data_IF_067149029768
#
_entry.id   IF_067149029768
#
_cell.length_a   1.000
_cell.length_b   1.000
_cell.length_c   1.000
_cell.angle_alpha   90.00
_cell.angle_beta   90.00
_cell.angle_gamma   90.00
#
_symmetry.space_group_name_H-M   'P 1'
#
loop_
_entity.id
_entity.type
_entity.pdbx_description
1 polymer ?
#
# COMPACT_ATOMS: atom_id res chain seq x y z
N UNK A 1 -34.19 -38.38 6.04
CA UNK A 1 -33.43 -36.99 5.20
C UNK A 1 -33.58 -37.38 3.97
N UNK A 2 -34.62 -35.89 2.73
CA UNK A 2 -34.90 -36.55 1.21
C UNK A 2 -33.75 -36.57 0.64
N UNK A 3 -33.56 -37.31 -0.20
CA UNK A 3 -32.58 -37.47 -0.99
C UNK A 3 -31.65 -36.22 -1.48
N UNK A 4 -32.45 -34.95 -1.92
CA UNK A 4 -32.02 -33.75 -2.01
C UNK A 4 -31.04 -33.14 -1.39
N UNK A 5 -31.61 -33.41 0.28
CA UNK A 5 -30.28 -32.87 1.14
C UNK A 5 -29.51 -33.76 1.35
N UNK A 6 -29.29 -34.49 1.17
CA UNK A 6 -28.11 -35.71 1.39
C UNK A 6 -27.18 -35.17 -0.32
N UNK A 7 -27.66 -35.26 -1.22
CA UNK A 7 -27.03 -35.00 -2.27
C UNK A 7 -26.24 -33.34 -2.11
N UNK A 8 -27.41 -32.47 -1.94
CA UNK A 8 -26.56 -30.64 -1.73
C UNK A 8 -25.55 -30.84 -0.32
N UNK A 9 -25.71 -31.73 0.80
CA UNK A 9 -24.92 -31.77 1.35
C UNK A 9 -23.71 -32.16 1.55
N UNK A 10 -23.49 -33.51 0.49
CA UNK A 10 -22.15 -34.10 -0.05
C UNK A 10 -21.61 -32.94 -1.14
N UNK A 11 -22.61 -32.59 -2.11
CA UNK A 11 -22.04 -31.34 -3.17
C UNK A 11 -21.03 -30.28 -2.34
N UNK A 12 -21.98 -30.24 -1.05
CA UNK A 12 -21.04 -29.01 -0.15
C UNK A 12 -19.64 -29.79 0.35
N UNK A 13 -19.85 -30.60 0.90
CA UNK A 13 -18.69 -31.18 1.56
C UNK A 13 -17.65 -31.59 0.70
N UNK A 14 -18.13 -31.64 -0.92
CA UNK A 14 -16.90 -32.11 -1.69
C UNK A 14 -16.28 -31.07 -2.34
N UNK A 15 -17.02 -29.92 -2.53
CA UNK A 15 -16.44 -28.36 -3.07
C UNK A 15 -15.84 -27.63 -1.55
N UNK A 16 -16.12 -27.61 -0.49
CA UNK A 16 -15.20 -27.73 0.88
C UNK A 16 -13.89 -28.19 0.51
N UNK A 17 -13.74 -29.63 0.22
CA UNK A 17 -12.82 -30.83 0.59
C UNK A 17 -11.75 -30.05 -0.78
N UNK A 18 -12.73 -29.97 -1.61
CA UNK A 18 -11.33 -29.36 -3.60
C UNK A 18 -10.63 -27.84 -3.18
N UNK A 19 -11.70 -26.69 -1.93
CA UNK A 19 -11.38 -25.49 -1.95
C UNK A 19 -10.27 -25.34 -1.08
N UNK A 20 -10.15 -26.18 0.08
CA UNK A 20 -8.84 -26.49 0.71
C UNK A 20 -7.65 -27.29 -0.52
N UNK A 21 -7.70 -28.43 -0.80
CA UNK A 21 -6.67 -28.39 -1.87
C UNK A 21 -6.22 -27.30 -3.06
N UNK A 22 -6.93 -26.54 -3.16
CA UNK A 22 -6.90 -25.55 -4.55
C UNK A 22 -6.02 -24.92 -3.52
N UNK A 23 -6.67 -24.14 -2.15
CA UNK A 23 -5.89 -23.01 -1.44
C UNK A 23 -4.56 -23.61 -1.09
N UNK A 24 -4.48 -25.03 -0.79
CA UNK A 24 -3.17 -25.41 -0.86
C UNK A 24 -2.03 -25.36 -1.49
N UNK A 25 -2.41 -25.64 -2.82
CA UNK A 25 -1.77 -25.58 -3.92
C UNK A 25 -1.69 -23.93 -4.53
N UNK A 26 -2.67 -23.11 -4.10
CA UNK A 26 -2.61 -22.03 -4.27
C UNK A 26 -1.06 -20.97 -3.78
N UNK A 27 -0.98 -21.66 -2.61
CA UNK A 27 -0.14 -20.96 -1.34
C UNK A 27 1.42 -21.39 -1.78
N UNK A 28 1.47 -22.47 -2.63
CA UNK A 28 2.88 -22.72 -3.29
C UNK A 28 3.08 -21.88 -4.88
N UNK A 29 2.43 -21.07 -4.89
CA UNK A 29 2.55 -20.56 -6.84
C UNK A 29 3.19 -19.20 -6.33
N UNK A 30 2.70 -18.61 -5.51
CA UNK A 30 3.06 -17.17 -4.91
C UNK A 30 1.86 -16.14 -5.54
N UNK A 31 2.35 -14.75 -4.92
CA UNK A 31 1.05 -14.04 -5.11
C UNK A 31 0.73 -13.73 -6.76
N UNK A 32 1.36 -13.64 -7.29
CA UNK A 32 0.65 -13.33 -8.92
C UNK A 32 0.37 -14.75 -9.46
N UNK A 33 1.04 -15.55 -9.37
CA UNK A 33 0.74 -16.83 -9.92
C UNK A 33 -0.78 -17.31 -9.30
N UNK A 34 -0.58 -17.23 -7.92
CA UNK A 34 -2.13 -17.76 -7.35
C UNK A 34 -3.39 -16.47 -7.86
N UNK A 35 -2.85 -15.56 -7.84
CA UNK A 35 -4.24 -14.37 -8.79
C UNK A 35 -4.64 -14.97 -9.81
N UNK A 36 -3.65 -15.67 -11.09
CA UNK A 36 -4.04 -15.85 -11.79
C UNK A 36 -5.00 -17.44 -12.04
N UNK A 37 -4.12 -17.94 -11.24
CA UNK A 37 -5.25 -19.51 -11.07
C UNK A 37 -6.21 -19.47 -10.58
N UNK A 38 -6.49 -18.43 -9.62
CA UNK A 38 -7.75 -18.23 -9.11
C UNK A 38 -9.08 -17.47 -9.84
N UNK A 39 -8.36 -16.41 -10.64
CA UNK A 39 -9.04 -15.81 -11.45
C UNK A 39 -9.46 -16.60 -12.92
N UNK A 40 -8.67 -17.98 -12.92
CA UNK A 40 -9.26 -19.07 -14.09
C UNK A 40 -10.22 -18.79 -14.57
N UNK A 41 -10.78 -19.12 -15.81
CA UNK A 41 -12.04 -19.65 -16.20
C UNK A 41 -12.69 -20.93 -15.10
N UNK A 42 -11.99 -22.29 -15.21
CA UNK A 42 -12.37 -23.20 -14.31
C UNK A 42 -12.49 -23.19 -12.91
N UNK A 43 -11.38 -22.04 -12.24
CA UNK A 43 -12.16 -21.09 -11.15
C UNK A 43 -13.12 -20.54 -11.01
N UNK A 44 -13.80 -19.37 -11.63
CA UNK A 44 -15.05 -18.76 -12.13
C UNK A 44 -15.98 -19.75 -11.94
N UNK A 45 -15.88 -20.90 -12.93
CA UNK A 45 -16.94 -21.74 -12.91
C UNK A 45 -17.66 -22.39 -11.52
N UNK A 46 -16.49 -22.73 -11.09
CA UNK A 46 -16.41 -23.46 -9.58
C UNK A 46 -17.05 -22.05 -8.36
N UNK A 47 -16.26 -21.20 -8.49
CA UNK A 47 -16.99 -20.25 -6.99
C UNK A 47 -18.31 -19.60 -7.65
N UNK A 48 -19.02 -19.35 -8.95
CA UNK A 48 -20.20 -19.51 -9.05
C UNK A 48 -21.16 -20.92 -8.74
N UNK A 49 -20.47 -21.69 -8.89
CA UNK A 49 -21.08 -23.32 -8.38
C UNK A 49 -21.78 -23.11 -7.00
N UNK A 50 -20.00 -23.16 -6.36
CA UNK A 50 -19.91 -22.71 -5.21
C UNK A 50 -21.17 -21.95 -3.81
N UNK A 51 -21.33 -20.73 -4.76
CA UNK A 51 -22.01 -19.55 -4.55
C UNK A 51 -23.09 -20.01 -4.65
N UNK A 52 -24.42 -20.47 -5.76
CA UNK A 52 -25.38 -21.11 -5.72
C UNK A 52 -25.20 -22.61 -4.72
N UNK A 53 -24.55 -23.57 -4.93
CA UNK A 53 -25.59 -24.25 -3.76
C UNK A 53 -24.90 -23.95 -2.23
N UNK A 54 -24.46 -22.20 -2.50
CA UNK A 54 -24.85 -22.32 -0.83
C UNK A 54 -26.16 -21.62 -0.36
N UNK A 55 -26.40 -20.66 -1.70
CA UNK A 55 -27.94 -20.03 -1.59
C UNK A 55 -28.95 -21.66 -1.50
N UNK A 56 -28.75 -22.68 -2.43
CA UNK A 56 -29.69 -23.68 -2.16
C UNK A 56 -29.61 -24.22 -1.05
N UNK A 57 -28.24 -24.81 -0.58
CA UNK A 57 -27.81 -25.70 0.77
C UNK A 57 -29.57 -24.38 1.79
N UNK A 58 -28.74 -23.17 2.26
CA UNK A 58 -28.91 -22.11 2.99
C UNK A 58 -31.35 -22.17 2.88
N UNK A 59 -31.69 -22.14 1.50
CA UNK A 59 -32.99 -22.52 1.19
C UNK A 59 -33.45 -23.79 1.64
N UNK A 60 -32.82 -24.97 1.78
CA UNK A 60 -33.42 -26.45 1.48
C UNK A 60 -33.12 -26.12 3.12
N UNK A 61 -32.44 -26.36 3.60
CA UNK A 61 -31.92 -26.52 5.22
C UNK A 61 -32.49 -25.17 6.35
N UNK A 62 -33.43 -25.71 6.07
CA UNK A 62 -34.61 -24.57 7.42
C UNK A 62 -33.90 -24.07 9.05
N UNK A 63 -33.16 -24.87 9.12
CA UNK A 63 -32.40 -24.82 10.93
C UNK A 63 -31.56 -23.58 10.13
N UNK A 64 -30.92 -23.25 9.05
CA UNK A 64 -30.04 -22.15 8.76
C UNK A 64 -30.65 -20.51 8.42
N UNK A 65 -32.16 -20.41 8.63
CA UNK A 65 -33.04 -19.70 8.07
C UNK A 65 -33.50 -19.35 9.79
N UNK A 66 -33.70 -20.36 10.45
CA UNK A 66 -34.44 -19.76 11.66
C UNK A 66 -33.69 -19.59 12.76
N UNK A 67 -32.37 -19.86 12.52
CA UNK A 67 -31.51 -19.60 13.53
C UNK A 67 -30.28 -18.84 12.88
N UNK A 68 -30.85 -16.97 14.03
CA UNK A 68 -30.34 -16.06 13.14
C UNK A 68 -28.62 -15.53 12.77
N UNK A 69 -28.09 -16.02 14.07
CA UNK A 69 -26.25 -16.48 14.02
C UNK A 69 -26.23 -17.48 12.31
N UNK A 70 -26.92 -18.42 12.32
CA UNK A 70 -26.64 -19.26 11.03
C UNK A 70 -27.02 -18.23 9.79
N UNK A 71 -27.99 -17.87 10.21
CA UNK A 71 -28.03 -16.84 8.78
C UNK A 71 -27.70 -15.69 8.42
N UNK A 72 -26.87 -15.25 9.32
CA UNK A 72 -26.25 -14.42 9.16
C UNK A 72 -24.66 -14.64 8.67
N UNK A 73 -24.57 -15.98 9.21
CA UNK A 73 -23.00 -16.33 8.70
C UNK A 73 -23.19 -16.77 7.15
N UNK A 74 -24.26 -17.18 7.21
CA UNK A 74 -24.44 -17.72 5.67
C UNK A 74 -24.45 -16.78 4.15
N UNK A 75 -25.70 -16.26 4.74
CA UNK A 75 -25.83 -14.85 4.03
C UNK A 75 -24.69 -14.22 4.22
N UNK A 76 -23.17 -13.48 5.18
CA UNK A 76 -22.52 -13.24 4.80
C UNK A 76 -21.24 -13.94 4.08
N UNK A 77 -21.40 -14.94 3.91
CA UNK A 77 -20.70 -15.75 3.00
C UNK A 77 -21.09 -15.79 1.55
N UNK A 78 -22.39 -15.84 1.62
CA UNK A 78 -23.15 -15.58 -0.04
C UNK A 78 -22.47 -13.80 -0.22
N UNK A 79 -22.80 -12.78 0.55
CA UNK A 79 -22.22 -11.90 -0.19
C UNK A 79 -21.07 -11.25 -0.15
N UNK A 80 -19.93 -11.98 0.57
CA UNK A 80 -18.59 -11.88 0.16
C UNK A 80 -18.35 -12.59 -1.43
N UNK A 81 -18.95 -14.18 -1.60
CA UNK A 81 -18.71 -14.76 -2.71
C UNK A 81 -19.12 -13.75 -4.12
N UNK A 82 -20.49 -13.30 -3.68
CA UNK A 82 -20.94 -12.32 -4.51
C UNK A 82 -20.58 -11.58 -5.15
N UNK A 83 -19.65 -9.90 -4.29
CA UNK A 83 -18.66 -9.03 -4.35
C UNK A 83 -17.58 -9.45 -4.95
N UNK A 84 -16.77 -10.70 -4.60
CA UNK A 84 -15.57 -11.26 -5.25
C UNK A 84 -16.12 -12.03 -6.68
N UNK A 85 -16.97 -11.95 -7.00
CA UNK A 85 -17.43 -12.46 -8.45
C UNK A 85 -17.69 -11.53 -9.06
N UNK A 86 -18.02 -9.90 -8.37
CA UNK A 86 -18.99 -9.02 -9.14
C UNK A 86 -17.46 -8.11 -9.44
N UNK A 87 -16.60 -7.96 -8.55
CA UNK A 87 -15.20 -7.46 -9.01
C UNK A 87 -13.86 -7.77 -9.64
N UNK A 88 -14.68 -9.18 -10.01
CA UNK A 88 -13.68 -10.12 -10.96
C UNK A 88 -13.64 -9.43 -12.54
N UNK A 89 -12.83 -9.58 -13.25
CA UNK A 89 -12.60 -9.67 -14.56
C UNK A 89 -13.98 -10.15 -15.55
N UNK A 90 -14.28 -11.15 -14.84
CA UNK A 90 -15.52 -11.87 -15.26
C UNK A 90 -16.86 -10.61 -15.65
N UNK A 91 -17.20 -10.64 -13.84
CA UNK A 91 -17.44 -9.47 -13.30
C UNK A 91 -17.64 -8.38 -14.09
N UNK A 92 -16.72 -7.28 -14.62
CA UNK A 92 -16.74 -6.30 -15.40
C UNK A 92 -17.13 -6.40 -16.31
N UNK A 93 -16.80 -7.69 -17.24
CA UNK A 93 -17.08 -8.13 -18.60
C UNK A 93 -18.91 -7.99 -18.58
N UNK A 94 -19.45 -8.28 -17.51
CA UNK A 94 -20.86 -8.74 -16.98
C UNK A 94 -21.63 -7.35 -17.34
N UNK A 95 -21.00 -6.91 -16.13
CA UNK A 95 -21.60 -5.64 -16.00
C UNK A 95 -21.31 -4.33 -17.32
N UNK A 96 -20.11 -4.55 -17.86
CA UNK A 96 -20.53 -3.85 -19.20
C UNK A 96 -21.76 -4.44 -20.49
N UNK A 97 -21.64 -5.59 -20.18
CA UNK A 97 -23.11 -6.04 -21.72
C UNK A 97 -24.11 -5.98 -20.65
N UNK A 98 -24.50 -5.84 -19.49
CA UNK A 98 -25.57 -5.88 -18.59
C UNK A 98 -26.40 -4.31 -18.52
N UNK A 99 -25.11 -3.52 -17.88
CA UNK A 99 -25.55 -2.17 -17.60
C UNK A 99 -24.81 -1.29 -18.59
N UNK A 100 -23.91 -1.21 -19.22
CA UNK A 100 -22.92 -0.33 -20.40
C UNK A 100 -21.61 -0.22 -19.18
N UNK A 101 -21.75 -0.22 -18.30
CA UNK A 101 -20.72 -0.22 -17.23
C UNK A 101 -19.19 0.00 -17.43
N UNK A 102 -18.80 0.28 -17.92
CA UNK A 102 -17.26 0.39 -18.53
C UNK A 102 -16.49 0.78 -17.97
N UNK A 103 -16.00 0.46 -16.54
CA UNK A 103 -14.92 0.84 -15.36
C UNK A 103 -13.99 0.35 -16.09
N UNK A 104 -12.48 1.01 -15.94
CA UNK A 104 -10.33 0.25 -15.93
C UNK A 104 -10.99 -0.75 -14.69
N UNK A 105 -10.54 -1.97 -14.82
CA UNK A 105 -10.22 -3.26 -13.72
C UNK A 105 -9.61 -2.72 -12.64
N UNK A 106 -8.50 -2.95 -13.87
CA UNK A 106 -6.98 -2.47 -12.79
C UNK A 106 -6.12 -1.83 -14.15
N UNK A 107 -4.89 -0.37 -13.69
CA UNK A 107 -4.03 0.23 -14.57
C UNK A 107 -3.01 0.92 -13.69
N UNK A 108 -2.60 1.76 -14.16
CA UNK A 108 -1.67 2.51 -13.62
C UNK A 108 -1.64 4.06 -14.41
N UNK A 109 -0.99 4.92 -13.69
CA UNK A 109 -1.05 6.18 -14.57
C UNK A 109 0.27 7.00 -13.76
N UNK A 110 1.00 7.43 -15.03
CA UNK A 110 2.23 8.19 -14.64
C UNK A 110 2.06 9.53 -14.61
N UNK A 111 1.87 10.46 -13.36
CA UNK A 111 1.20 11.83 -13.56
C UNK A 111 2.44 12.61 -12.77
N UNK A 112 3.51 13.64 -13.43
CA UNK A 112 4.29 14.72 -13.42
C UNK A 112 3.57 16.10 -12.40
N UNK A 113 4.60 16.15 -11.18
CA UNK A 113 4.30 17.20 -10.99
C UNK A 113 3.39 18.42 -11.22
N UNK A 114 2.69 19.01 -10.88
CA UNK A 114 1.84 20.02 -11.17
C UNK A 114 1.14 19.62 -12.94
N UNK A 115 1.51 18.94 -13.43
CA UNK A 115 0.73 18.29 -14.29
C UNK A 115 -0.91 17.32 -13.70
N UNK A 116 -1.61 17.50 -15.10
CA UNK A 116 -2.79 16.92 -14.77
C UNK A 116 -2.89 15.62 -15.65
N UNK A 117 -3.62 14.20 -15.36
CA UNK A 117 -3.94 13.01 -16.23
C UNK A 117 -5.16 12.42 -16.32
N UNK A 118 -5.73 12.04 -17.63
CA UNK A 118 -6.54 10.74 -17.43
C UNK A 118 -6.85 9.15 -17.64
N UNK A 119 -5.23 9.39 -18.54
CA UNK A 119 -5.28 8.22 -19.39
C UNK A 119 -4.30 7.33 -18.01
N UNK A 120 -5.37 5.70 -18.18
CA UNK A 120 -4.84 4.79 -17.17
C UNK A 120 -4.25 3.84 -18.52
N UNK A 121 -3.04 3.25 -18.41
CA UNK A 121 -2.61 2.45 -19.13
C UNK A 121 -3.20 0.95 -18.22
N UNK A 122 -3.64 0.12 -19.15
CA UNK A 122 -3.98 -1.27 -18.36
C UNK A 122 -3.33 -2.29 -18.44
N UNK A 123 -3.32 -2.82 -16.78
CA UNK A 123 -2.13 -3.80 -16.31
C UNK A 123 -2.11 -5.22 -17.40
N UNK A 124 -3.19 -5.29 -17.74
CA UNK A 124 -3.08 -6.42 -19.16
C UNK A 124 -2.95 -6.45 -20.15
N UNK A 125 -2.95 -5.04 -20.79
CA UNK A 125 -2.63 -4.59 -22.03
C UNK A 125 -1.93 -3.08 -22.11
N UNK A 126 -0.97 -3.20 -23.35
CA UNK A 126 -0.53 -2.18 -23.47
C UNK A 126 -1.23 -0.43 -23.53
N UNK A 127 -2.89 -0.65 -23.73
CA UNK A 127 -3.62 0.39 -23.98
C UNK A 127 -3.73 0.90 -22.92
N UNK A 128 -4.03 2.41 -23.08
CA UNK A 128 -4.76 3.16 -22.59
C UNK A 128 -6.34 3.47 -22.71
N UNK A 129 -6.81 3.75 -21.13
CA UNK A 129 -8.03 4.00 -21.18
C UNK A 129 -8.30 5.00 -20.69
N UNK A 130 -9.21 6.13 -20.64
CA UNK A 130 -9.49 7.79 -20.27
C UNK A 130 -10.41 7.47 -19.12
N UNK A 131 -9.96 7.95 -18.09
CA UNK A 131 -11.05 8.28 -16.64
C UNK A 131 -11.99 9.83 -17.04
N UNK A 132 -13.16 9.39 -16.71
CA UNK A 132 -14.02 10.63 -16.92
C UNK A 132 -14.03 12.06 -16.57
N UNK A 133 -12.77 12.04 -15.84
CA UNK A 133 -12.43 13.02 -15.64
C UNK A 133 -10.84 12.93 -15.33
N UNK A 134 -9.92 14.24 -14.85
CA UNK A 134 -8.56 14.39 -14.81
C UNK A 134 -8.15 14.30 -13.58
N UNK A 135 -6.61 13.30 -13.08
CA UNK A 135 -6.14 13.41 -11.93
C UNK A 135 -5.25 14.67 -12.26
N UNK A 136 -4.94 14.96 -10.92
CA UNK A 136 -3.80 16.25 -10.55
C UNK A 136 -2.76 16.11 -9.72
N UNK A 137 -1.48 15.78 -9.91
CA UNK A 137 -0.37 15.90 -8.70
C UNK A 137 -0.41 16.75 -8.64
N UNK A 138 -0.17 17.37 -7.29
CA UNK A 138 -0.07 19.06 -6.83
C UNK A 138 1.42 18.59 -6.38
N UNK A 139 2.08 17.83 -5.58
CA UNK A 139 3.44 17.55 -4.71
C UNK A 139 3.50 16.05 -4.61
N UNK A 140 4.83 15.87 -4.68
CA UNK A 140 5.36 14.26 -4.21
C UNK A 140 6.20 14.70 -3.42
N UNK A 141 6.16 13.91 -2.10
CA UNK A 141 7.42 13.67 -1.41
C UNK A 141 7.42 12.72 -0.72
N UNK A 142 8.50 12.55 0.00
CA UNK A 142 8.79 11.27 0.91
C UNK A 142 8.69 11.40 2.40
N UNK A 143 8.43 10.89 2.97
CA UNK A 143 8.09 10.95 5.03
C UNK A 143 9.59 9.97 5.25
N UNK A 144 10.33 10.75 6.15
CA UNK A 144 11.20 9.52 7.10
C UNK A 144 11.20 9.53 8.34
N UNK A 145 11.30 8.73 9.04
CA UNK A 145 11.44 8.17 10.51
C UNK A 145 12.40 9.43 10.96
N UNK A 146 11.95 9.54 12.14
CA UNK A 146 13.15 10.93 13.00
C UNK A 146 13.13 9.78 14.11
N UNK A 147 14.62 9.68 14.94
CA UNK A 147 16.08 10.62 14.03
C UNK A 147 15.94 10.37 12.89
N UNK A 148 16.65 10.69 11.97
CA UNK A 148 17.89 10.83 11.06
C UNK A 148 19.36 10.55 11.65
N UNK A 149 20.27 9.58 11.13
CA UNK A 149 21.86 8.92 11.62
C UNK A 149 22.43 9.68 10.43
N UNK A 150 23.72 10.37 11.26
CA UNK A 150 25.08 10.44 10.51
C UNK A 150 25.77 8.78 11.32
N UNK A 151 26.24 7.99 10.33
CA UNK A 151 26.79 6.73 10.45
C UNK A 151 28.43 7.23 10.62
N UNK A 152 28.99 6.89 11.51
CA UNK A 152 30.52 6.96 11.40
C UNK A 152 31.33 5.83 11.41
N UNK A 153 31.93 5.07 10.80
CA UNK A 153 32.80 3.88 10.81
C UNK A 153 34.13 4.63 10.19
N UNK A 154 35.29 3.62 11.45
CA UNK A 154 37.02 3.73 11.27
C UNK A 154 37.08 2.21 10.62
N UNK A 155 38.00 2.40 9.69
CA UNK A 155 38.84 1.12 8.98
C UNK A 155 39.07 0.04 9.69
N UNK A 156 39.29 0.36 11.00
CA UNK A 156 38.95 -0.75 12.27
C UNK A 156 37.85 -1.36 12.55
N UNK A 157 36.67 -1.30 12.26
CA UNK A 157 35.44 -1.26 12.66
C UNK A 157 34.94 -1.28 13.20
N UNK A 158 35.44 -0.23 14.60
CA UNK A 158 34.43 0.70 15.56
C UNK A 158 33.23 1.84 14.42
N UNK A 159 32.57 1.65 15.06
CA UNK A 159 30.97 2.30 14.61
C UNK A 159 30.17 3.25 15.44
N UNK A 160 30.06 4.41 14.77
CA UNK A 160 28.71 5.66 16.11
C UNK A 160 27.76 5.54 15.04
N UNK A 161 26.51 5.51 15.95
CA UNK A 161 25.18 5.89 14.91
C UNK A 161 24.94 6.90 15.82
N UNK A 162 25.06 8.83 15.18
CA UNK A 162 24.74 9.56 15.85
C UNK A 162 23.45 10.12 15.38
N UNK A 163 22.61 10.59 15.93
CA UNK A 163 21.28 11.57 15.63
C UNK A 163 21.79 12.70 14.99
N UNK A 164 20.76 13.21 13.92
CA UNK A 164 21.16 14.43 13.27
C UNK A 164 20.21 15.30 14.05
N UNK A 165 21.27 15.82 15.42
CA UNK A 165 20.71 17.34 16.21
C UNK A 165 21.96 18.11 15.34
N UNK A 166 21.56 19.51 15.05
CA UNK A 166 22.06 20.62 14.57
C UNK A 166 22.94 21.28 15.60
N UNK A 167 24.68 21.25 15.81
CA UNK A 167 25.15 22.38 16.52
C UNK A 167 25.60 21.75 17.85
N UNK A 168 25.23 20.32 18.12
CA UNK A 168 25.60 19.39 19.24
C UNK A 168 27.02 18.84 18.67
N UNK A 169 28.02 18.95 20.03
CA UNK A 169 29.17 17.95 19.55
C UNK A 169 28.78 16.99 20.22
N UNK A 170 29.45 15.71 19.37
CA UNK A 170 29.68 13.88 19.67
C UNK A 170 30.73 14.06 19.97
N UNK A 171 31.01 13.26 21.16
CA UNK A 171 33.05 12.50 21.27
C UNK A 171 32.85 11.50 20.48
N UNK A 172 33.65 10.81 19.44
CA UNK A 172 34.39 9.36 19.01
C UNK A 172 35.14 8.94 20.18
N UNK A 173 35.73 9.52 21.01
CA UNK A 173 37.12 9.15 21.91
C UNK A 173 37.96 9.85 22.19
N UNK A 174 38.80 9.86 22.63
CA UNK A 174 40.21 10.61 22.86
C UNK A 174 41.17 10.77 21.28
N UNK A 175 41.31 9.43 21.16
CA UNK A 175 42.13 9.53 19.72
C UNK A 175 41.37 9.88 18.93
N UNK A 176 40.08 10.06 18.16
CA UNK A 176 39.82 10.59 17.18
C UNK A 176 38.80 12.02 16.77
N UNK A 177 38.69 12.38 18.40
CA UNK A 177 38.12 13.97 18.23
C UNK A 177 36.73 13.90 18.62
N UNK A 178 35.97 14.50 18.09
CA UNK A 178 34.54 15.32 17.81
C UNK A 178 34.63 15.60 16.52
N UNK A 179 32.97 14.76 16.52
CA UNK A 179 32.18 15.74 15.23
C UNK A 179 30.79 16.65 15.80
N UNK A 180 30.66 17.55 14.66
CA UNK A 180 28.94 18.26 15.05
C UNK A 180 28.67 18.51 13.47
N UNK A 181 27.04 18.28 13.50
CA UNK A 181 26.33 18.50 12.41
C UNK A 181 26.31 20.17 12.40
N UNK A 182 26.77 20.89 11.34
CA UNK A 182 26.48 22.64 11.24
C UNK A 182 25.36 22.68 10.58
N UNK A 183 24.93 22.14 9.86
CA UNK A 183 23.36 22.56 8.58
C UNK A 183 23.38 20.87 8.13
N UNK A 184 22.11 20.60 7.87
CA UNK A 184 20.94 19.75 6.84
C UNK A 184 20.67 20.52 5.67
N UNK A 185 20.66 19.46 4.70
CA UNK A 185 19.96 20.26 3.20
C UNK A 185 19.13 19.19 2.80
N UNK A 186 17.99 19.50 2.75
CA UNK A 186 17.22 18.76 1.52
C UNK A 186 17.31 18.68 0.46
N UNK A 187 17.88 19.88 -0.69
CA UNK A 187 18.09 19.72 -2.13
C UNK A 187 19.58 20.42 -2.06
N UNK A 188 20.36 19.88 -1.88
CA UNK A 188 21.84 20.20 -1.94
C UNK A 188 22.32 20.56 -2.79
N UNK A 189 22.71 22.23 -3.23
CA UNK A 189 23.49 22.19 -4.27
C UNK A 189 24.26 23.52 -4.06
N UNK A 190 25.71 23.50 -4.66
CA UNK A 190 26.53 24.75 -4.76
C UNK A 190 26.46 25.49 -5.51
N UNK A 191 26.40 26.97 -5.35
CA UNK A 191 26.84 28.12 -6.42
C UNK A 191 27.98 29.06 -6.49
N UNK A 192 28.42 29.53 -8.02
CA UNK A 192 29.86 30.34 -7.16
C UNK A 192 29.79 31.42 -7.06
N UNK A 193 30.33 32.06 -6.13
CA UNK A 193 30.18 33.59 -6.01
C UNK A 193 31.58 34.15 -5.81
N UNK A 194 32.05 34.52 -7.11
CA UNK A 194 33.36 34.92 -6.92
C UNK A 194 34.54 33.69 -7.20
N UNK A 195 35.28 33.71 -6.54
CA UNK A 195 36.39 32.59 -6.34
C UNK A 195 35.67 31.52 -5.04
N UNK A 196 34.52 31.81 -4.41
CA UNK A 196 33.79 30.93 -3.43
C UNK A 196 32.58 29.99 -3.51
N UNK A 197 32.77 28.70 -3.00
CA UNK A 197 31.93 27.65 -3.57
C UNK A 197 30.77 27.88 -2.12
N UNK A 198 29.66 28.69 -2.36
CA UNK A 198 28.56 28.56 -1.32
C UNK A 198 27.66 27.54 -1.71
N UNK A 199 27.37 26.78 -0.08
CA UNK A 199 26.63 25.88 -0.29
C UNK A 199 25.35 26.46 -0.06
N UNK A 200 23.98 26.00 -0.88
CA UNK A 200 22.44 26.17 -0.12
C UNK A 200 21.71 24.98 -0.61
N UNK A 201 20.33 25.08 -0.12
CA UNK A 201 18.76 24.46 -0.24
C UNK A 201 18.52 25.13 -1.40
N UNK A 202 18.56 24.00 -2.24
CA UNK A 202 17.58 24.49 -3.67
C UNK A 202 16.10 24.65 -3.75
N UNK A 203 15.10 25.48 -3.39
CA UNK A 203 13.78 25.48 -3.22
C UNK A 203 12.84 25.05 -4.55
N UNK A 204 13.93 24.51 -5.33
CA UNK A 204 13.13 23.73 -6.59
C UNK A 204 13.19 22.56 -6.52
N UNK A 205 12.17 22.13 -6.56
CA UNK A 205 11.66 20.15 -6.65
C UNK A 205 13.14 19.30 -6.88
N UNK A 206 13.25 18.38 -6.12
CA UNK A 206 14.90 17.71 -6.03
C UNK A 206 14.76 16.66 -4.85
N UNK A 207 16.00 16.31 -5.35
CA UNK A 207 16.29 15.46 -4.16
C UNK A 207 18.10 15.15 -3.72
N UNK A 208 18.55 15.86 -3.22
CA UNK A 208 19.85 15.55 -2.55
C UNK A 208 20.26 15.53 -1.52
N UNK A 209 19.86 14.83 -0.66
CA UNK A 209 20.26 15.43 0.71
C UNK A 209 21.75 15.57 1.15
N UNK A 210 21.98 16.18 1.81
CA UNK A 210 23.66 16.43 2.38
C UNK A 210 23.70 16.76 3.84
N UNK A 211 24.24 16.51 4.62
CA UNK A 211 24.91 16.90 6.08
C UNK A 211 26.36 17.73 5.75
N UNK A 212 26.41 18.86 6.53
CA UNK A 212 27.45 19.89 6.36
C UNK A 212 27.95 19.28 8.14
N UNK A 213 28.92 18.37 8.10
CA UNK A 213 29.73 17.90 9.11
C UNK A 213 30.95 18.67 9.51
N UNK A 214 31.30 18.71 10.75
CA UNK A 214 32.70 19.77 10.93
C UNK A 214 33.44 18.16 11.94
N UNK A 215 33.93 17.93 11.51
CA UNK A 215 35.09 17.03 12.25
C UNK A 215 36.51 18.27 12.81
N UNK A 216 36.77 17.87 14.16
CA UNK A 216 37.70 18.34 14.96
C UNK A 216 38.47 17.22 15.62
N UNK A 217 40.00 17.21 15.02
CA UNK A 217 40.91 16.16 15.63
C UNK A 217 40.79 16.01 17.32
N UNK A 218 41.59 15.17 18.07
CA UNK A 218 42.19 15.50 19.12
C UNK A 218 43.28 16.51 19.69
N UNK A 219 43.81 17.11 18.22
CA UNK A 219 45.15 18.19 18.16
C UNK A 219 44.11 19.60 17.75
N UNK A 220 43.09 19.60 17.72
CA UNK A 220 42.45 20.71 17.24
C UNK A 220 42.44 21.34 16.06
N UNK A 221 42.72 20.46 15.01
CA UNK A 221 42.81 20.50 13.56
C UNK A 221 41.13 20.23 13.12
N UNK A 222 40.67 21.66 12.44
CA UNK A 222 39.38 21.64 12.07
C UNK A 222 38.87 20.75 10.86
N UNK A 223 37.79 20.18 10.23
CA UNK A 223 37.68 19.68 8.86
C UNK A 223 36.16 19.78 8.53
N UNK A 224 35.56 20.34 7.57
CA UNK A 224 34.69 20.32 7.30
C UNK A 224 34.18 19.28 5.70
N UNK A 225 32.69 18.66 6.09
CA UNK A 225 32.86 17.69 4.52
C UNK A 225 31.43 18.05 4.80
N UNK A 226 31.00 17.50 3.77
CA UNK A 226 29.76 17.35 3.24
C UNK A 226 29.13 15.58 2.87
N UNK A 227 28.33 15.17 3.14
CA UNK A 227 27.89 13.95 4.00
C UNK A 227 26.37 13.67 3.01
N UNK A 228 26.41 13.19 2.02
CA UNK A 228 25.26 12.51 0.73
C UNK A 228 24.57 11.52 1.42
N UNK A 229 23.31 11.59 1.19
CA UNK A 229 22.65 10.53 1.57
C UNK A 229 23.06 9.47 0.20
N UNK A 230 22.83 10.17 -0.85
CA UNK A 230 22.69 9.15 -2.37
C UNK A 230 24.11 8.38 -2.31
N UNK A 231 24.88 9.16 -1.69
CA UNK A 231 26.41 8.68 -2.44
C UNK A 231 27.15 8.16 -1.27
N UNK A 232 26.62 7.27 -0.10
CA UNK A 232 27.44 7.17 1.04
C UNK A 232 29.17 6.15 0.70
N UNK A 233 29.69 6.65 0.74
CA UNK A 233 31.77 6.58 1.21
C UNK A 233 32.29 7.07 -0.10
N UNK A 234 31.77 8.08 -0.05
CA UNK A 234 33.28 9.27 -0.79
C UNK A 234 34.06 9.46 0.39
N UNK A 235 34.84 9.17 0.17
CA UNK A 235 36.13 8.91 1.49
C UNK A 235 37.58 8.86 0.13
N UNK A 236 37.94 10.31 0.67
CA UNK A 236 39.43 9.66 -0.20
C UNK A 236 40.33 8.38 0.58
N UNK A 237 41.49 8.58 -0.19
CA UNK A 237 42.20 6.89 0.74
C UNK A 237 42.91 7.27 1.97
N UNK A 238 43.10 8.58 2.24
CA UNK A 238 43.78 8.89 3.34
C UNK A 238 42.59 9.22 4.50
N UNK A 239 41.03 9.29 4.48
CA UNK A 239 40.54 9.43 5.50
C UNK A 239 40.27 8.14 6.38
N UNK A 240 40.38 8.71 7.91
CA UNK A 240 40.16 7.67 8.95
C UNK A 240 38.65 7.62 9.14
N UNK A 241 37.51 8.02 8.79
CA UNK A 241 36.73 8.40 9.42
C UNK A 241 35.78 8.04 7.88
N UNK A 242 34.91 7.25 7.69
CA UNK A 242 33.73 7.08 6.79
C UNK A 242 32.79 7.22 7.16
N UNK A 243 32.03 8.35 6.66
CA UNK A 243 30.79 9.31 7.05
C UNK A 243 29.77 8.52 6.44
N UNK A 244 28.73 8.41 6.48
CA UNK A 244 27.36 7.76 6.04
C UNK A 244 26.02 8.58 6.60
N UNK A 245 25.57 9.59 5.51
CA UNK A 245 24.08 10.19 6.28
C UNK A 245 22.76 8.88 5.84
N UNK A 246 22.11 8.47 7.04
CA UNK A 246 21.37 7.52 6.78
C UNK A 246 19.45 7.95 6.94
N UNK A 247 18.99 8.25 6.52
CA UNK A 247 17.10 8.56 6.09
C UNK A 247 16.25 7.12 5.88
N UNK A 248 15.59 6.80 6.85
CA UNK A 248 14.87 5.95 6.85
C UNK A 248 13.11 6.32 6.37
N UNK A 249 13.13 5.77 5.17
CA UNK A 249 11.57 6.27 4.91
C UNK A 249 11.03 5.65 5.43
N UNK A 250 9.47 6.34 5.97
CA UNK A 250 8.25 6.33 6.44
C UNK A 250 7.40 5.82 6.22
N UNK A 251 7.07 7.05 4.71
CA UNK A 251 6.37 6.71 3.74
C UNK A 251 6.08 7.71 2.58
N UNK A 252 5.50 7.23 1.32
CA UNK A 252 5.34 7.68 0.37
C UNK A 252 4.04 8.77 -0.11
N UNK A 253 4.03 10.01 0.09
CA UNK A 253 3.00 10.96 0.19
C UNK A 253 2.85 11.64 -1.57
N UNK A 254 1.68 11.21 -2.16
CA UNK A 254 1.10 11.92 -3.28
C UNK A 254 0.20 12.82 -3.12
N UNK A 255 0.09 14.30 -3.05
CA UNK A 255 -1.33 15.76 -2.91
C UNK A 255 -1.57 14.88 -3.91
N UNK A 256 -3.26 14.46 -4.47
CA UNK A 256 -4.05 14.48 -5.83
C UNK A 256 -5.10 15.30 -5.24
N UNK A 257 -5.69 15.66 -6.60
CA UNK A 257 -7.02 16.19 -6.79
C UNK A 257 -7.62 15.80 -8.31
N UNK A 258 -8.97 15.56 -8.01
CA UNK A 258 -9.87 15.06 -9.24
C UNK A 258 -10.37 16.63 -9.39
N UNK A 259 -10.08 16.81 -11.05
CA UNK A 259 -11.01 17.97 -11.63
C UNK A 259 -11.48 17.36 -12.55
N UNK A 260 -12.68 18.16 -12.68
CA UNK A 260 -13.71 17.66 -13.81
C UNK A 260 -14.72 18.85 -13.90
N UNK A 261 -14.39 19.31 -15.00
CA UNK A 261 -15.66 20.38 -15.55
C UNK A 261 -14.51 21.60 -14.95
N UNK A 262 -13.13 21.07 -15.37
CA UNK A 262 -12.29 22.56 -15.05
C UNK A 262 -12.05 22.78 -13.10
N UNK A 263 -12.47 22.45 -12.40
CA UNK A 263 -13.15 22.41 -10.72
C UNK A 263 -13.03 21.15 -10.30
N UNK A 264 -11.89 21.65 -9.08
CA UNK A 264 -11.56 20.63 -7.94
C UNK A 264 -12.63 19.76 -7.46
N UNK A 265 -13.14 18.76 -7.45
CA UNK A 265 -14.12 18.16 -6.43
C UNK A 265 -13.84 17.30 -5.31
N UNK A 266 -12.45 16.67 -5.79
CA UNK A 266 -11.91 16.64 -4.26
C UNK A 266 -10.41 16.60 -4.49
N UNK A 267 -9.96 15.98 -3.15
CA UNK A 267 -8.83 16.23 -3.38
C UNK A 267 -7.95 15.36 -1.98
N UNK A 268 -6.63 14.87 -1.59
CA UNK A 268 -6.54 13.81 -0.83
C UNK A 268 -5.02 13.66 -1.11
N UNK A 269 -4.45 13.69 -0.04
CA UNK A 269 -2.91 13.24 0.31
C UNK A 269 -3.01 11.77 -0.08
N UNK A 270 -2.80 10.95 -0.42
CA UNK A 270 -2.69 9.18 -0.69
C UNK A 270 -1.05 8.45 -0.44
N UNK A 271 -1.36 8.25 0.62
CA UNK A 271 -0.10 7.18 1.60
C UNK A 271 -0.45 5.43 0.77
N UNK A 272 0.92 4.99 1.15
CA UNK A 272 0.70 3.24 1.03
C UNK A 272 -1.04 2.47 0.98
N UNK A 273 -1.58 3.05 2.31
CA UNK A 273 -2.64 2.27 2.46
C UNK A 273 -3.67 3.37 2.69
N UNK A 274 -3.28 4.54 2.79
CA UNK A 274 -4.66 5.52 2.57
C UNK A 274 -4.81 6.08 0.70
N UNK A 275 -6.08 5.11 0.72
CA UNK A 275 -6.02 5.75 -0.99
C UNK A 275 -6.88 6.49 -1.21
N UNK A 276 -6.93 7.42 -2.32
CA UNK A 276 -8.38 8.61 -2.47
C UNK A 276 -9.33 7.56 -3.22
N UNK A 277 -10.72 7.46 -3.01
CA UNK A 277 -12.32 7.18 -3.48
C UNK A 277 -12.76 7.97 -4.29
N UNK A 278 -12.71 7.95 -5.76
CA UNK A 278 -13.61 8.54 -5.97
C UNK A 278 -14.40 8.11 -7.85
N UNK A 279 -15.42 8.21 -8.00
CA UNK A 279 -16.08 8.29 -9.19
C UNK A 279 -16.36 6.20 -9.13
N UNK A 280 -16.43 5.60 -8.14
CA UNK A 280 -16.07 4.06 -8.33
C UNK A 280 -14.55 3.19 -8.33
N UNK A 281 -13.64 4.45 -8.55
CA UNK A 281 -12.25 4.12 -8.12
C UNK A 281 -11.25 4.49 -7.47
N UNK A 282 -10.57 3.64 -6.84
CA UNK A 282 -9.39 3.80 -5.76
C UNK A 282 -8.05 4.44 -6.42
N UNK A 283 -7.27 5.15 -6.22
CA UNK A 283 -6.07 5.74 -6.38
C UNK A 283 -4.84 5.30 -5.03
N UNK A 284 -4.30 4.76 -5.38
CA UNK A 284 -3.43 3.73 -4.76
C UNK A 284 -1.64 4.45 -5.09
N UNK A 285 -0.99 4.62 -4.04
CA UNK A 285 0.24 4.79 -4.15
C UNK A 285 0.72 3.84 -4.57
N UNK A 286 1.62 3.78 -6.03
CA UNK A 286 2.29 2.21 -6.24
C UNK A 286 3.63 2.31 -6.97
N UNK A 287 4.70 4.08 -7.14
CA UNK A 287 5.53 3.81 -7.39
C UNK A 287 6.10 4.93 -7.90
N UNK A 288 7.18 5.73 -7.82
CA UNK A 288 7.79 7.32 -7.95
C UNK A 288 9.00 7.34 -8.75
N UNK A 289 9.00 8.10 -9.13
CA UNK A 289 10.67 8.85 -9.77
C UNK A 289 11.76 8.46 -8.78
N UNK A 290 12.54 7.50 -8.51
CA UNK A 290 13.83 7.43 -7.54
C UNK A 290 14.75 8.11 -7.80
N UNK A 291 15.05 9.12 -9.41
CA UNK A 291 15.98 9.49 -9.95
C UNK A 291 16.17 10.86 -9.41
N UNK A 292 14.78 11.80 -10.00
CA UNK A 292 14.71 13.09 -10.04
C UNK A 292 13.06 13.39 -8.81
N UNK A 293 12.63 12.36 -8.72
CA UNK A 293 11.58 12.96 -7.83
C UNK A 293 10.36 13.70 -8.76
N UNK A 294 10.46 13.30 -9.72
CA UNK A 294 9.67 14.68 -11.02
C UNK A 294 7.98 13.64 -10.79
N UNK A 295 7.90 12.67 -10.81
CA UNK A 295 6.63 11.82 -11.18
C UNK A 295 6.45 10.78 -10.39
N UNK A 296 4.42 10.30 -10.03
CA UNK A 296 4.41 9.25 -9.32
C UNK A 296 3.92 8.29 -10.19
N UNK A 297 3.82 7.25 -9.72
CA UNK A 297 2.81 6.06 -10.53
C UNK A 297 1.64 5.53 -9.69
N UNK A 298 0.23 6.39 -9.92
CA UNK A 298 -0.64 5.90 -9.26
C UNK A 298 -1.56 4.61 -9.79
N UNK A 299 -1.93 3.59 -9.29
CA UNK A 299 -2.46 2.46 -9.82
C UNK A 299 -3.64 3.03 -9.05
N UNK A 300 -4.86 2.74 -10.37
CA UNK A 300 -5.93 3.07 -10.60
C UNK A 300 -6.85 1.89 -10.85
N UNK A 301 -7.64 1.81 -9.71
CA UNK A 301 -8.51 -0.51 -9.65
C UNK A 301 -9.72 0.57 -9.43
N UNK A 302 -10.48 -0.57 -10.33
CA UNK A 302 -12.12 -0.42 -9.96
C UNK A 302 -12.95 -1.31 -9.28
N UNK A 303 -13.51 -1.24 -8.10
CA UNK A 303 -13.26 -2.61 -6.93
C UNK A 303 -14.92 -2.44 -6.72
N UNK A 304 -15.92 -2.40 -7.90
CA UNK A 304 -17.25 -1.87 -7.59
C UNK A 304 -17.83 -3.23 -6.78
N UNK A 305 -17.51 -4.62 -6.28
CA UNK A 305 -18.23 -5.26 -5.23
C UNK A 305 -17.18 -5.51 -3.63
N UNK A 306 -16.13 -4.24 -3.68
CA UNK A 306 -15.93 -4.51 -2.21
C UNK A 306 -16.49 -3.92 -1.22
N UNK A 307 -17.64 -3.13 -1.45
CA UNK A 307 -18.87 -2.54 -0.37
C UNK A 307 -19.77 -3.43 0.02
N UNK A 308 -19.92 -4.60 -1.28
CA UNK A 308 -20.79 -5.77 -0.92
C UNK A 308 -19.71 -6.79 -0.13
N UNK A 309 -18.30 -6.47 -0.05
CA UNK A 309 -17.85 -7.98 0.56
C UNK A 309 -17.66 -7.65 1.95
N UNK A 310 -17.12 -5.87 2.30
CA UNK A 310 -17.07 -5.45 3.66
C UNK A 310 -18.62 -5.67 4.45
N UNK A 311 -19.73 -5.49 3.81
CA UNK A 311 -21.28 -5.99 4.78
C UNK A 311 -20.89 -7.56 4.62
N UNK A 312 -21.15 -8.41 3.87
CA UNK A 312 -20.99 -9.77 3.91
C UNK A 312 -20.27 -9.96 4.89
N UNK A 313 -18.68 -9.20 5.56
CA UNK A 313 -17.39 -9.70 6.41
C UNK A 313 -18.15 -8.95 7.57
N UNK A 314 -18.85 -7.87 8.13
CA UNK A 314 -19.95 -7.80 8.90
C UNK A 314 -20.79 -8.53 9.17
N UNK A 315 -21.48 -8.97 8.20
CA UNK A 315 -22.42 -10.28 9.23
C UNK A 315 -22.29 -10.93 9.15
N UNK A 316 -20.93 -11.46 8.51
CA UNK A 316 -20.35 -12.97 9.18
C UNK A 316 -20.21 -12.81 10.16
N UNK A 317 -19.12 -11.63 11.22
CA UNK A 317 -18.85 -11.56 12.23
C UNK A 317 -19.73 -11.33 13.52
N UNK A 318 -20.71 -11.03 12.85
CA UNK A 318 -21.74 -10.51 13.86
C UNK A 318 -22.78 -11.71 14.01
N UNK A 319 -22.86 -12.72 12.85
CA UNK A 319 -23.33 -14.10 13.02
C UNK A 319 -22.52 -15.07 13.88
N UNK A 320 -21.66 -14.81 13.70
CA UNK A 320 -20.42 -15.57 14.58
C UNK A 320 -20.70 -15.38 16.16
N UNK A 321 -20.50 -14.48 16.45
CA UNK A 321 -20.52 -13.53 17.44
C UNK A 321 -21.84 -13.66 18.22
N UNK A 322 -22.87 -13.51 17.55
CA UNK A 322 -24.02 -14.05 18.01
C UNK A 322 -24.41 -15.81 18.09
N UNK A 323 -23.76 -16.49 16.98
CA UNK A 323 -23.54 -18.03 17.37
C UNK A 323 -23.83 -18.66 18.59
N UNK A 324 -21.92 -18.01 19.26
CA UNK A 324 -21.18 -18.16 19.81
C UNK A 324 -20.79 -17.76 21.28
N UNK A 325 -21.43 -16.26 21.36
CA UNK A 325 -21.60 -15.95 22.84
C UNK A 325 -23.17 -15.52 23.15
N UNK A 326 -23.65 -14.54 22.31
CA UNK A 326 -24.78 -14.06 22.71
C UNK A 326 -25.87 -14.91 23.18
N UNK A 327 -26.20 -15.75 22.20
CA UNK A 327 -26.97 -17.24 22.35
C UNK A 327 -27.19 -18.06 23.42
N UNK A 328 -25.58 -17.84 23.93
CA UNK A 328 -25.18 -18.58 25.71
C UNK A 328 -25.84 -17.39 27.02
N UNK A 329 -25.35 -16.29 26.50
CA UNK A 329 -25.86 -15.22 27.71
C UNK A 329 -27.08 -15.24 27.97
N UNK A 330 -28.26 -15.25 26.70
CA UNK A 330 -29.31 -14.99 26.53
C UNK A 330 -30.49 -16.09 26.92
N UNK A 331 -29.40 -17.77 26.90
CA UNK A 331 -30.15 -18.89 27.96
C UNK A 331 -30.15 -19.02 29.21
N UNK A 332 -28.48 -18.54 29.17
CA UNK A 332 -28.38 -18.40 31.02
C UNK A 332 -29.50 -17.57 31.56
N UNK A 333 -29.06 -15.81 31.10
CA UNK A 333 -30.44 -15.12 31.79
C UNK A 333 -32.05 -15.85 31.92
N UNK A 334 -32.56 -16.26 30.75
CA UNK A 334 -33.77 -17.08 30.77
C UNK A 334 -33.90 -18.42 31.63
N UNK A 335 -33.11 -18.89 32.06
CA UNK A 335 -32.86 -19.99 32.41
C UNK A 335 -32.77 -19.46 34.45
N UNK A 336 -32.70 -18.04 34.91
CA UNK A 336 -32.46 -17.38 36.05
C UNK A 336 -33.87 -17.00 36.41
N UNK A 337 -34.71 -16.99 35.61
CA UNK A 337 -35.74 -16.40 35.69
C UNK A 337 -36.99 -17.35 35.75
#
# INVERSE_FOLDING_TARGET
>A
MNNLRRAVMWAALTLIILLIFLSIYGAFLGPERAKNFFNSLPLAVYWIAFTLLLIIGTAIFRRLIRVPGLLLIHAGCILILTGAIWSSDAGHKLQRRLFGIDKIPAGQMVIYEGTRENGVVLKNSEKVKELPFYVKLNDFHLEHYKPEYLLIQTRQGQSWKIPVEIGRDFSLGNDLGTVKILKAFENFKIKIEGDKHVPYDEPQPGYNPALQVQITSPIGDIDTRYVFERFPGHMHPEDKLLLSYQRFISDYVSELQIIKDNKVIAEKNIEVNHPLHFGGYHFYQHSYDAQAGQYSVIAVVSDSGVTIVYAGYIMLFAGVFWHFWLRHIFSIAIKKK
#
